data_IF_056352338474
#
_entry.id   IF_056352338474
#
_cell.length_a   1.000
_cell.length_b   1.000
_cell.length_c   1.000
_cell.angle_alpha   90.00
_cell.angle_beta   90.00
_cell.angle_gamma   90.00
#
_symmetry.space_group_name_H-M   'P 1'
#
loop_
_entity.id
_entity.type
_entity.pdbx_description
1 polymer ?
#
# COMPACT_ATOMS: atom_id res chain seq x y z
N UNK A 1 -4.52 -3.37 -8.24
CA UNK A 1 -3.55 -4.36 -6.96
C UNK A 1 -2.18 -4.48 -6.55
N UNK A 2 -1.96 -4.96 -5.92
CA UNK A 2 -0.25 -5.33 -4.83
C UNK A 2 0.16 -6.85 -5.97
N UNK A 3 -0.72 -7.68 -5.63
CA UNK A 3 -0.60 -8.91 -5.85
C UNK A 3 0.16 -9.69 -4.70
N UNK A 4 0.46 -9.02 -3.69
CA UNK A 4 0.82 -9.18 -2.33
C UNK A 4 1.42 -10.31 -2.16
N UNK A 5 2.48 -11.10 -1.85
CA UNK A 5 2.60 -12.24 -1.62
C UNK A 5 3.76 -12.50 -0.70
N UNK A 6 3.62 -13.10 0.77
CA UNK A 6 4.78 -13.22 2.03
C UNK A 6 5.64 -14.44 1.57
N UNK A 7 5.37 -15.19 0.40
CA UNK A 7 6.75 -16.21 0.43
C UNK A 7 8.13 -15.49 0.10
N UNK A 8 8.72 -16.44 1.25
CA UNK A 8 10.40 -15.83 1.43
C UNK A 8 10.85 -16.53 0.28
N UNK A 9 12.49 -16.00 0.19
CA UNK A 9 13.29 -16.07 -0.85
C UNK A 9 13.66 -17.57 -0.99
N UNK A 10 13.45 -18.24 0.22
CA UNK A 10 13.99 -19.66 0.12
C UNK A 10 12.76 -20.83 -0.54
N UNK A 11 11.54 -20.30 -0.31
CA UNK A 11 10.38 -21.22 -0.83
C UNK A 11 10.36 -20.89 -2.24
N UNK A 12 10.90 -19.27 -2.70
CA UNK A 12 11.09 -19.30 -4.36
C UNK A 12 12.01 -19.90 -4.67
N UNK A 13 13.40 -20.19 -4.13
CA UNK A 13 14.67 -20.74 -4.69
C UNK A 13 14.98 -22.40 -4.38
N UNK A 14 13.45 -22.61 -3.83
CA UNK A 14 13.12 -24.10 -4.11
C UNK A 14 12.81 -24.71 -5.25
N UNK A 15 12.15 -24.09 -6.14
CA UNK A 15 11.42 -24.12 -7.42
C UNK A 15 12.59 -23.06 -8.48
N UNK A 16 14.01 -22.70 -8.44
CA UNK A 16 14.14 -21.78 -9.55
C UNK A 16 14.48 -22.59 -10.73
N UNK A 17 14.60 -24.14 -10.64
CA UNK A 17 14.96 -25.16 -11.62
C UNK A 17 13.77 -25.02 -12.35
N UNK A 18 12.25 -24.54 -11.92
CA UNK A 18 11.41 -24.92 -13.22
C UNK A 18 10.32 -23.53 -12.32
N UNK A 19 10.07 -22.46 -13.66
CA UNK A 19 9.37 -21.36 -12.97
C UNK A 19 7.35 -21.67 -12.59
N UNK A 20 6.96 -22.77 -13.33
CA UNK A 20 5.86 -23.08 -13.37
C UNK A 20 5.99 -23.45 -11.98
N UNK A 21 6.60 -24.16 -11.03
CA UNK A 21 6.56 -24.55 -9.90
C UNK A 21 6.91 -23.19 -8.66
N UNK A 22 7.19 -21.94 -9.01
CA UNK A 22 8.22 -20.94 -8.33
C UNK A 22 6.31 -20.68 -7.84
N UNK A 23 6.35 -20.03 -6.79
CA UNK A 23 4.98 -19.56 -6.10
C UNK A 23 4.91 -17.84 -6.50
N UNK A 24 3.63 -17.99 -6.95
CA UNK A 24 3.58 -16.11 -8.11
C UNK A 24 3.64 -14.96 -6.80
N UNK A 25 3.79 -14.43 -7.48
CA UNK A 25 3.52 -12.69 -6.55
C UNK A 25 5.02 -12.26 -5.94
N UNK A 26 5.17 -11.18 -5.83
CA UNK A 26 6.06 -10.58 -4.65
C UNK A 26 5.07 -10.14 -3.51
N UNK A 27 6.23 -9.53 -2.50
CA UNK A 27 6.03 -8.67 -1.20
C UNK A 27 6.19 -7.18 -1.88
N UNK A 28 4.62 -6.56 -1.32
CA UNK A 28 4.73 -5.12 -1.93
C UNK A 28 3.75 -4.13 -1.59
N UNK A 29 3.27 -4.59 -0.57
CA UNK A 29 1.98 -3.93 -0.01
C UNK A 29 1.67 -2.38 0.22
N UNK A 30 2.94 -2.89 1.34
CA UNK A 30 3.75 -1.34 1.99
C UNK A 30 4.45 -0.87 1.02
N UNK A 31 4.86 -1.23 -0.02
CA UNK A 31 6.30 0.23 -0.63
C UNK A 31 5.59 0.35 -1.63
N UNK A 32 4.29 0.19 -2.13
CA UNK A 32 3.69 0.23 -3.62
C UNK A 32 3.11 1.94 -3.41
N UNK A 33 2.62 2.49 -1.86
CA UNK A 33 2.64 3.68 -2.10
C UNK A 33 3.92 4.88 -2.35
N UNK A 34 4.62 4.61 -1.59
CA UNK A 34 5.95 5.69 -2.10
C UNK A 34 6.92 5.43 -3.10
N UNK A 35 7.02 4.43 -4.04
CA UNK A 35 6.93 3.53 -5.15
C UNK A 35 5.83 4.51 -6.01
N UNK A 36 5.50 4.21 -6.62
CA UNK A 36 4.14 5.07 -6.88
C UNK A 36 4.18 6.79 -7.01
N UNK A 37 4.25 7.15 -6.31
CA UNK A 37 5.04 8.56 -6.08
C UNK A 37 5.81 8.60 -6.10
N UNK A 38 6.92 8.22 -5.80
CA UNK A 38 8.50 8.60 -6.17
C UNK A 38 8.34 8.43 -8.08
N UNK A 39 8.08 7.62 -8.09
CA UNK A 39 8.23 7.15 -10.18
C UNK A 39 7.12 8.13 -10.64
N UNK A 40 6.18 8.36 -10.34
CA UNK A 40 4.82 8.88 -11.18
C UNK A 40 4.68 10.37 -11.38
N UNK A 41 4.65 10.54 -9.45
CA UNK A 41 4.32 12.01 -9.23
C UNK A 41 5.48 12.93 -9.06
N UNK A 42 6.96 12.49 -8.45
CA UNK A 42 7.65 13.16 -8.29
C UNK A 42 8.61 13.73 -10.03
N UNK A 43 8.33 12.59 -10.55
CA UNK A 43 8.62 12.50 -11.88
C UNK A 43 7.70 13.94 -12.98
N UNK A 44 6.58 14.00 -12.41
CA UNK A 44 5.71 14.68 -13.07
C UNK A 44 4.96 13.99 -14.17
N UNK A 45 5.08 12.83 -14.32
CA UNK A 45 3.75 11.86 -14.93
C UNK A 45 2.68 11.66 -14.55
N UNK A 46 2.61 11.82 -13.54
CA UNK A 46 1.29 11.91 -12.73
C UNK A 46 1.15 13.34 -11.71
N UNK A 47 -0.31 13.88 -11.97
CA UNK A 47 -0.53 14.91 -10.66
C UNK A 47 -0.66 14.03 -9.21
N UNK A 48 -0.58 14.54 -8.64
CA UNK A 48 -1.29 14.00 -7.04
C UNK A 48 -2.34 13.78 -6.97
N UNK A 49 -3.58 14.20 -7.89
CA UNK A 49 -4.91 14.11 -8.19
C UNK A 49 -5.33 13.01 -8.84
N UNK A 50 -4.48 12.45 -9.73
CA UNK A 50 -4.35 11.51 -10.45
C UNK A 50 -3.92 9.88 -9.51
N UNK A 51 -2.55 10.42 -8.92
CA UNK A 51 -2.33 9.54 -8.00
C UNK A 51 -3.48 9.17 -6.85
N UNK A 52 -3.84 9.95 -6.05
CA UNK A 52 -5.19 9.88 -5.28
C UNK A 52 -6.10 9.05 -5.91
N UNK A 53 -6.69 8.93 -7.20
CA UNK A 53 -7.91 8.32 -8.22
C UNK A 53 -7.02 6.84 -8.28
N UNK A 54 -5.93 6.68 -8.37
CA UNK A 54 -5.40 4.92 -8.75
C UNK A 54 -5.14 4.61 -7.97
N UNK A 55 -5.20 5.39 -6.26
CA UNK A 55 -4.58 4.47 -5.47
C UNK A 55 -5.60 4.29 -4.45
N UNK A 56 -6.54 5.30 -4.50
CA UNK A 56 -7.89 4.85 -3.28
C UNK A 56 -9.25 5.04 -4.20
N UNK A 57 -9.97 6.39 -5.22
CA UNK A 57 -10.95 6.15 -5.02
C UNK A 57 -11.12 5.27 -6.18
N UNK A 58 -10.55 5.20 -6.98
CA UNK A 58 -10.89 3.90 -8.25
C UNK A 58 -10.94 2.81 -7.89
N UNK A 59 -9.74 2.45 -6.92
CA UNK A 59 -9.95 0.88 -6.30
C UNK A 59 -11.00 0.91 -5.24
N UNK A 60 -11.85 1.90 -4.69
CA UNK A 60 -12.93 1.74 -3.34
C UNK A 60 -14.04 1.68 -4.70
N UNK A 61 -14.16 2.06 -6.21
CA UNK A 61 -14.92 2.21 -7.04
C UNK A 61 -15.42 0.70 -7.51
N UNK A 62 -14.16 0.29 -8.23
CA UNK A 62 -14.24 -0.85 -8.78
C UNK A 62 -14.32 -2.41 -7.60
N UNK A 63 -14.30 -2.14 -6.60
CA UNK A 63 -14.75 -2.83 -5.25
C UNK A 63 -16.14 -2.77 -4.54
N UNK A 64 -16.65 -1.75 -5.58
CA UNK A 64 -17.77 -0.97 -4.62
C UNK A 64 -18.14 -0.89 -3.31
N UNK A 65 -16.73 -0.10 -2.72
CA UNK A 65 -17.03 0.31 -1.39
C UNK A 65 -17.01 1.79 -1.48
N UNK A 66 -16.72 2.23 -2.33
CA UNK A 66 -17.24 3.97 -2.74
C UNK A 66 -19.03 4.80 -2.08
N UNK A 67 -19.32 5.65 -1.37
CA UNK A 67 -18.01 7.02 -0.90
C UNK A 67 -17.59 6.22 0.66
N UNK A 68 -18.15 4.87 1.36
CA UNK A 68 -17.45 4.36 2.04
C UNK A 68 -16.26 5.13 2.67
N UNK A 69 -15.47 4.57 1.64
CA UNK A 69 -14.04 3.94 1.09
C UNK A 69 -13.44 5.08 -0.25
N UNK A 70 -12.72 5.27 -0.09
CA UNK A 70 -11.67 6.10 -1.59
C UNK A 70 -12.16 8.06 -1.49
N UNK A 71 -12.63 8.39 -0.49
CA UNK A 71 -12.95 10.04 -0.31
C UNK A 71 -12.68 9.97 1.14
N UNK A 72 -12.25 11.47 1.19
CA UNK A 72 -12.67 12.32 2.45
C UNK A 72 -14.36 12.73 2.15
N UNK A 73 -14.90 12.67 3.05
CA UNK A 73 -16.32 13.27 2.97
C UNK A 73 -17.14 12.86 4.54
N UNK A 74 -17.96 13.81 4.80
CA UNK A 74 -18.91 13.35 5.95
C UNK A 74 -19.81 11.89 5.72
N UNK A 75 -19.64 11.14 6.70
CA UNK A 75 -20.26 9.78 6.14
C UNK A 75 -18.88 8.94 5.88
N UNK A 76 -18.08 9.06 5.19
CA UNK A 76 -17.22 8.03 5.26
C UNK A 76 -16.49 7.65 6.11
N UNK A 77 -15.54 6.51 5.90
CA UNK A 77 -14.65 5.73 7.25
C UNK A 77 -13.61 6.39 7.32
N UNK A 78 -13.07 7.37 7.75
CA UNK A 78 -11.48 7.82 8.48
C UNK A 78 -10.56 6.98 7.75
N UNK A 79 -9.99 6.35 6.81
CA UNK A 79 -9.14 5.60 6.53
C UNK A 79 -8.33 6.38 5.63
N UNK A 80 -7.49 7.16 6.47
CA UNK A 80 -6.63 8.70 6.37
C UNK A 80 -4.95 8.20 6.01
N UNK A 81 -4.66 8.71 5.38
CA UNK A 81 -2.67 8.91 5.47
C UNK A 81 -1.91 9.97 5.06
N UNK A 82 -1.38 10.78 6.24
CA UNK A 82 -0.83 11.76 6.08
C UNK A 82 0.39 11.19 5.62
N UNK A 83 0.97 11.98 4.77
CA UNK A 83 2.18 11.98 3.57
C UNK A 83 2.90 13.36 3.51
N UNK A 84 4.29 12.92 3.80
CA UNK A 84 5.11 13.96 3.29
C UNK A 84 5.85 13.76 1.69
N UNK A 85 5.46 14.64 1.21
CA UNK A 85 5.91 14.46 -0.28
C UNK A 85 6.92 14.18 -1.17
N UNK A 86 7.95 14.78 0.14
CA UNK A 86 8.89 15.68 0.13
C UNK A 86 10.52 14.32 0.73
N UNK A 87 9.61 13.72 1.85
CA UNK A 87 10.42 12.84 2.57
C UNK A 87 11.35 11.69 1.77
N UNK A 88 12.59 11.63 1.91
CA UNK A 88 13.45 10.43 1.13
C UNK A 88 13.83 9.79 1.86
N UNK A 89 13.66 8.26 1.70
CA UNK A 89 14.09 7.27 2.13
C UNK A 89 14.67 5.72 1.23
N UNK A 90 15.58 5.29 1.38
CA UNK A 90 16.77 4.27 1.28
C UNK A 90 15.27 2.64 1.47
N UNK A 91 14.60 1.75 0.78
CA UNK A 91 13.41 0.81 1.27
C UNK A 91 14.93 -0.45 1.28
N UNK A 92 15.02 -0.76 2.57
CA UNK A 92 15.61 -1.93 3.40
C UNK A 92 14.10 -2.58 3.95
N UNK A 93 14.61 -4.36 3.52
CA UNK A 93 13.61 -4.96 4.15
C UNK A 93 13.55 -5.15 5.87
N UNK A 94 14.53 -4.79 6.40
CA UNK A 94 14.68 -4.61 7.88
C UNK A 94 13.62 -3.61 8.48
N UNK A 95 13.66 -2.74 7.34
CA UNK A 95 12.51 -1.46 7.79
C UNK A 95 11.20 -1.35 7.57
N UNK A 96 10.71 -2.39 6.95
CA UNK A 96 9.46 -2.88 6.48
C UNK A 96 8.56 -4.14 7.30
N UNK A 97 7.51 -4.00 7.58
CA UNK A 97 6.65 -4.59 8.54
C UNK A 97 5.89 -5.88 7.82
N UNK A 98 6.15 -6.07 6.78
CA UNK A 98 5.52 -7.05 5.82
C UNK A 98 5.88 -8.39 6.02
N UNK A 99 6.85 -8.51 7.30
CA UNK A 99 6.95 -9.95 7.62
C UNK A 99 7.88 -11.18 6.84
N UNK A 100 8.63 -10.61 5.82
CA UNK A 100 9.02 -11.02 4.33
C UNK A 100 10.78 -11.14 4.54
N UNK A 101 11.42 -11.81 4.09
CA UNK A 101 12.95 -12.06 4.11
C UNK A 101 13.53 -10.97 3.38
N UNK A 102 12.45 -10.90 2.16
CA UNK A 102 13.26 -9.52 1.12
C UNK A 102 12.23 -8.80 0.79
N UNK A 103 12.42 -7.48 0.25
CA UNK A 103 11.76 -6.84 -1.16
C UNK A 103 12.56 -6.64 -2.32
N UNK A 104 11.84 -6.96 -3.45
CA UNK A 104 12.19 -6.83 -4.87
C UNK A 104 12.75 -5.13 -5.08
N UNK A 105 12.76 -4.14 -4.23
CA UNK A 105 12.70 -3.25 -4.19
C UNK A 105 13.98 -2.71 -3.43
N UNK A 106 14.76 -3.65 -2.31
CA UNK A 106 16.06 -3.37 -1.90
C UNK A 106 16.90 -2.45 -2.22
N UNK A 107 17.29 -1.65 -1.26
CA UNK A 107 18.39 -0.37 -1.88
C UNK A 107 17.72 0.74 -2.75
N UNK A 108 16.56 0.84 -3.02
CA UNK A 108 16.03 1.81 -3.77
C UNK A 108 15.72 2.93 -3.25
N UNK A 109 16.00 3.90 -3.64
CA UNK A 109 15.62 5.52 -3.20
C UNK A 109 14.25 5.92 -4.00
N UNK A 110 13.26 6.42 -2.66
CA UNK A 110 12.58 6.93 -2.69
C UNK A 110 11.71 7.73 -2.56
N UNK A 111 11.19 8.54 -3.00
CA UNK A 111 10.36 9.91 -2.57
C UNK A 111 9.01 10.13 -2.34
N UNK A 112 8.77 10.57 -1.38
CA UNK A 112 7.36 10.53 -0.68
C UNK A 112 7.87 9.53 0.50
N UNK A 113 6.41 9.86 1.37
CA UNK A 113 6.52 8.62 2.44
C UNK A 113 5.40 8.66 3.42
N UNK A 114 4.72 7.69 4.03
CA UNK A 114 3.73 8.44 4.36
C UNK A 114 4.03 8.62 6.20
N UNK A 115 3.49 9.83 6.95
CA UNK A 115 4.01 10.04 8.04
C UNK A 115 3.25 8.89 9.37
N UNK A 116 1.72 9.45 8.82
CA UNK A 116 0.35 9.00 9.68
C UNK A 116 -0.37 8.33 8.99
N UNK A 117 -0.68 7.04 9.21
CA UNK A 117 -1.69 6.03 8.56
C UNK A 117 -2.73 5.97 9.82
N UNK A 118 -4.14 6.50 9.61
CA UNK A 118 -5.18 6.32 10.72
C UNK A 118 -6.69 4.98 9.65
N UNK A 119 -6.81 4.24 10.25
CA UNK A 119 -7.73 2.95 10.32
C UNK A 119 -9.23 3.34 10.73
N UNK A 120 -10.76 4.06 10.60
CA UNK A 120 -11.32 4.38 10.85
C UNK A 120 -11.25 5.59 12.09
N UNK A 121 -10.54 6.27 12.17
CA UNK A 121 -10.16 7.34 13.30
C UNK A 121 -8.99 7.08 14.34
N UNK A 122 -8.48 5.52 14.33
CA UNK A 122 -7.65 5.24 14.96
C UNK A 122 -6.14 5.29 14.11
N UNK A 123 -5.73 5.69 14.83
CA UNK A 123 -3.39 5.58 14.72
C UNK A 123 -3.27 4.41 14.43
N UNK A 124 -2.38 3.62 13.12
CA UNK A 124 -1.86 2.43 13.41
C UNK A 124 -0.40 2.51 12.89
N UNK A 125 -0.09 3.69 12.60
CA UNK A 125 1.35 4.10 11.98
C UNK A 125 1.71 5.28 12.70
N UNK A 126 2.60 5.86 13.37
CA UNK A 126 2.96 7.39 13.41
C UNK A 126 4.43 7.41 13.87
N UNK A 127 5.38 8.14 13.49
CA UNK A 127 6.64 8.41 13.89
C UNK A 127 7.83 7.16 13.70
N UNK A 128 7.35 6.73 12.64
CA UNK A 128 8.28 5.36 11.72
C UNK A 128 7.92 3.91 12.52
N UNK A 129 6.40 3.50 13.20
CA UNK A 129 6.51 2.64 14.26
C UNK A 129 5.01 2.11 14.07
N UNK A 130 4.56 0.92 13.83
CA UNK A 130 3.33 0.53 13.97
C UNK A 130 2.80 0.66 15.33
N UNK A 131 1.31 1.31 15.20
CA UNK A 131 0.59 1.29 16.95
C UNK A 131 -0.46 0.23 16.74
N UNK A 132 -0.06 -0.67 17.42
CA UNK A 132 -1.77 -1.77 17.55
C UNK A 132 -2.56 -1.49 18.16
N UNK A 133 -3.60 -1.27 17.55
CA UNK A 133 -4.82 -0.97 17.99
C UNK A 133 -5.57 -2.11 18.70
N UNK A 134 -5.29 -3.10 18.68
CA UNK A 134 -5.88 -4.30 18.57
C UNK A 134 -6.51 -4.74 17.65
N UNK A 135 -7.29 -5.92 17.28
CA UNK A 135 -8.11 -6.61 16.47
C UNK A 135 -9.46 -5.77 16.26
N UNK A 136 -8.77 -4.59 14.95
CA UNK A 136 -10.09 -3.78 14.60
C UNK A 136 -11.01 -4.12 13.54
N UNK A 137 -10.44 -5.25 12.56
CA UNK A 137 -10.58 -5.86 11.68
C UNK A 137 -12.22 -5.90 11.52
N UNK A 138 -12.99 -5.27 10.46
CA UNK A 138 -14.59 -5.32 9.97
C UNK A 138 -14.76 -5.67 8.52
N UNK A 139 -16.09 -6.29 8.43
CA UNK A 139 -16.42 -6.51 7.24
C UNK A 139 -17.43 -5.67 6.75
N UNK A 140 -16.78 -4.68 5.43
CA UNK A 140 -17.25 -4.27 4.26
C UNK A 140 -18.10 -4.64 2.82
N UNK A 141 -19.30 -5.19 3.35
CA UNK A 141 -20.03 -4.99 2.20
C UNK A 141 -20.00 -4.16 1.40
N UNK A 142 -19.63 -5.01 -0.03
CA UNK A 142 -19.44 -4.24 -1.46
C UNK A 142 -21.26 -4.39 -1.70
N UNK A 143 -21.10 -3.02 -2.01
CA UNK A 143 -22.55 -2.14 -2.50
C UNK A 143 -23.01 -2.31 -4.04
N UNK A 144 -22.18 -3.11 -5.11
CA UNK A 144 -21.95 -3.14 -5.91
C UNK A 144 -21.04 -2.26 -6.82
N UNK A 145 -20.51 -2.74 -7.77
CA UNK A 145 -19.79 -1.32 -9.09
C UNK A 145 -20.26 -0.51 -9.62
N UNK A 146 -19.72 1.16 -8.85
CA UNK A 146 -19.91 2.11 -9.88
C UNK A 146 -18.94 2.47 -10.60
N UNK A 147 -18.93 2.46 -11.73
CA UNK A 147 -17.78 2.96 -12.89
C UNK A 147 -18.42 3.99 -13.28
N UNK A 148 -18.73 4.78 -13.22
CA UNK A 148 -18.95 6.32 -13.80
C UNK A 148 -19.63 7.56 -12.76
#
# INVERSE_FOLDING_TARGET
>A
GSDHCCYSAGQKTQCAHDVRLMPNGLPGVETRLPIVWSEFVDTGLLSPQAFVKVMSANPARLNGLYPRKGTIAPGSDADLVIFDPHATRVLRTDDLHMETDYTPYEGRRVTGWPDVVMLRGHVVFADGELVDPGPTGQLVPSEGIDLW
#
